data_IF_703998726878
#
_entry.id   IF_703998726878
#
_cell.length_a   1.000
_cell.length_b   1.000
_cell.length_c   1.000
_cell.angle_alpha   90.00
_cell.angle_beta   90.00
_cell.angle_gamma   90.00
#
_symmetry.space_group_name_H-M   'P 1'
#
loop_
_entity.id
_entity.type
_entity.pdbx_description
1 polymer ?
#
# COMPACT_ATOMS: atom_id res chain seq x y z
N UNK A 1 -8.31 -26.60 14.06
CA UNK A 1 -9.41 -25.19 13.22
C UNK A 1 -10.74 -25.03 14.26
N UNK A 2 -11.48 -25.75 14.21
CA UNK A 2 -12.92 -25.59 15.09
C UNK A 2 -12.52 -25.07 16.42
N UNK A 3 -11.78 -25.34 17.55
CA UNK A 3 -11.73 -24.74 18.19
C UNK A 3 -10.74 -23.53 18.57
N UNK A 4 -10.13 -23.09 17.16
CA UNK A 4 -9.66 -21.57 17.11
C UNK A 4 -10.57 -20.33 16.91
N UNK A 5 -11.49 -21.49 15.43
CA UNK A 5 -12.98 -20.39 15.46
C UNK A 5 -13.56 -20.28 16.31
N UNK A 6 -13.99 -21.39 16.98
CA UNK A 6 -14.73 -20.68 18.53
C UNK A 6 -14.01 -19.84 19.48
N UNK A 7 -12.92 -20.50 19.74
CA UNK A 7 -11.79 -19.02 20.59
C UNK A 7 -12.43 -17.69 19.78
N UNK A 8 -12.02 -17.48 18.78
CA UNK A 8 -11.33 -16.66 17.88
C UNK A 8 -13.28 -15.62 18.34
N UNK A 9 -14.57 -16.46 18.46
CA UNK A 9 -15.61 -16.34 18.55
C UNK A 9 -15.85 -15.81 20.14
N UNK A 10 -15.61 -16.16 20.51
CA UNK A 10 -15.98 -16.17 22.29
C UNK A 10 -14.98 -15.49 23.41
N UNK A 11 -13.74 -15.50 22.56
CA UNK A 11 -12.72 -14.48 23.32
C UNK A 11 -11.88 -14.14 22.53
N UNK A 12 -10.36 -13.97 22.17
CA UNK A 12 -9.91 -13.32 21.57
C UNK A 12 -8.72 -13.67 20.70
N UNK A 13 -8.90 -13.44 19.88
CA UNK A 13 -7.73 -14.36 18.42
C UNK A 13 -6.70 -13.28 18.12
N UNK A 14 -5.59 -14.16 17.83
CA UNK A 14 -4.45 -12.56 17.17
C UNK A 14 -4.23 -13.47 15.77
N UNK A 15 -4.15 -13.31 14.94
CA UNK A 15 -3.82 -12.76 13.90
C UNK A 15 -2.31 -12.01 13.22
N UNK A 16 -1.49 -12.97 12.68
CA UNK A 16 -0.06 -12.28 12.08
C UNK A 16 -0.67 -11.53 10.47
N UNK A 17 -0.34 -10.22 10.28
CA UNK A 17 -1.26 -9.75 8.99
C UNK A 17 0.19 -9.34 8.31
N UNK A 18 1.09 -9.85 8.40
CA UNK A 18 2.58 -9.16 8.02
C UNK A 18 2.34 -9.54 6.22
N UNK A 19 1.77 -10.14 5.46
CA UNK A 19 1.80 -10.91 4.40
C UNK A 19 0.92 -9.53 3.51
N UNK A 20 0.67 -8.90 3.94
CA UNK A 20 0.46 -7.44 2.96
C UNK A 20 1.91 -7.05 2.46
N UNK A 21 1.54 -6.02 1.27
CA UNK A 21 2.55 -5.25 0.52
C UNK A 21 2.47 -4.34 1.30
N UNK A 22 3.39 -3.68 1.05
CA UNK A 22 3.79 -2.19 2.44
C UNK A 22 4.68 -1.41 1.85
N UNK A 23 4.16 -0.44 1.29
CA UNK A 23 4.95 0.72 0.67
C UNK A 23 5.36 2.10 0.99
N UNK A 24 6.12 2.98 0.88
CA UNK A 24 6.49 4.38 1.32
C UNK A 24 6.42 4.94 0.53
N UNK A 25 5.99 5.98 -0.29
CA UNK A 25 6.14 6.96 -1.48
C UNK A 25 6.40 8.32 -0.81
N UNK A 26 7.25 9.11 -0.80
CA UNK A 26 7.86 10.62 0.52
C UNK A 26 8.53 10.84 -0.93
N UNK A 27 8.37 12.32 -0.77
CA UNK A 27 8.97 13.45 -1.11
C UNK A 27 8.28 14.24 -1.50
N UNK A 28 8.69 15.87 -2.35
CA UNK A 28 8.28 17.46 -2.53
C UNK A 28 6.67 17.05 -3.29
N UNK A 29 7.07 15.58 -4.39
CA UNK A 29 5.67 15.47 -5.43
C UNK A 29 4.79 14.11 -5.18
N UNK A 30 5.05 13.22 -3.62
CA UNK A 30 4.68 12.13 -3.60
C UNK A 30 2.80 13.05 -3.57
N UNK A 31 2.44 13.80 -3.01
CA UNK A 31 0.97 13.97 -2.99
C UNK A 31 0.39 14.23 -4.42
N UNK A 32 1.15 14.98 -5.35
CA UNK A 32 0.73 15.55 -6.64
C UNK A 32 0.73 13.80 -7.31
N UNK A 33 1.67 12.97 -6.98
CA UNK A 33 1.75 11.92 -8.06
C UNK A 33 0.45 10.68 -7.34
N UNK A 34 0.29 10.55 -6.36
CA UNK A 34 -0.83 9.67 -5.89
C UNK A 34 -1.84 10.25 -6.22
N UNK A 35 -2.75 11.75 -6.01
CA UNK A 35 -3.24 12.38 -6.47
C UNK A 35 -4.21 11.76 -8.05
N UNK A 36 -3.08 12.01 -9.07
CA UNK A 36 -2.67 11.75 -10.30
C UNK A 36 -3.26 10.05 -10.54
N UNK A 37 -2.48 9.28 -9.41
CA UNK A 37 -2.47 7.74 -9.67
C UNK A 37 -3.55 7.13 -9.14
N UNK A 38 -4.46 7.44 -7.86
CA UNK A 38 -5.64 6.58 -7.79
C UNK A 38 -6.51 7.95 -7.67
N UNK A 39 -7.98 7.01 -7.92
CA UNK A 39 -8.94 7.79 -8.00
C UNK A 39 -9.69 8.55 -7.26
N UNK A 40 -9.63 7.83 -6.16
CA UNK A 40 -10.16 8.58 -4.61
C UNK A 40 -9.25 9.76 -4.38
N UNK A 41 -10.27 10.39 -3.54
CA UNK A 41 -9.27 11.20 -2.55
C UNK A 41 -8.69 10.71 -1.60
N UNK A 42 -7.18 11.21 -1.58
CA UNK A 42 -6.03 11.23 -0.16
C UNK A 42 -6.54 11.89 0.88
N UNK A 43 -5.91 11.08 1.69
CA UNK A 43 -6.21 11.65 3.07
C UNK A 43 -5.46 12.75 3.32
N UNK A 44 -6.51 14.16 3.95
CA UNK A 44 -5.76 15.05 4.10
C UNK A 44 -4.77 15.54 5.43
N UNK A 45 -5.32 14.94 6.59
CA UNK A 45 -4.50 14.75 7.82
C UNK A 45 -3.84 14.05 8.34
N UNK A 46 -2.61 14.59 8.96
CA UNK A 46 -1.57 13.43 9.45
C UNK A 46 -2.64 12.26 9.98
N UNK A 47 -2.12 10.59 9.51
CA UNK A 47 -2.69 9.78 10.37
C UNK A 47 -4.06 9.60 10.15
N UNK A 48 -4.69 9.96 8.84
CA UNK A 48 -5.75 9.32 8.32
C UNK A 48 -5.59 8.65 7.34
N UNK A 49 -6.67 7.55 6.91
CA UNK A 49 -6.55 6.41 6.15
C UNK A 49 -7.79 6.52 5.31
N UNK A 50 -7.34 6.30 4.31
CA UNK A 50 -8.01 6.00 2.82
C UNK A 50 -8.34 4.87 2.20
N UNK A 51 -9.15 4.37 1.59
CA UNK A 51 -9.42 3.28 0.17
C UNK A 51 -9.19 4.00 -0.91
N UNK A 52 -8.46 3.58 -1.54
CA UNK A 52 -8.07 4.25 -3.14
C UNK A 52 -7.72 3.07 -4.07
N UNK A 53 -8.16 3.26 -5.41
CA UNK A 53 -8.23 2.61 -6.83
C UNK A 53 -7.21 2.85 -7.55
N UNK A 54 -6.61 2.37 -8.16
CA UNK A 54 -5.70 2.67 -9.11
C UNK A 54 -6.05 2.55 -10.28
N UNK A 55 -6.84 2.71 -11.36
CA UNK A 55 -7.26 2.48 -12.43
C UNK A 55 -6.64 2.20 -13.97
N UNK A 56 -6.87 1.66 -14.39
CA UNK A 56 -6.37 1.27 -16.09
C UNK A 56 -7.26 2.50 -16.71
N UNK A 57 -6.17 2.47 -17.81
CA UNK A 57 -6.51 2.90 -19.46
C UNK A 57 -8.06 3.34 -19.70
N UNK A 58 -8.97 2.11 -19.27
CA UNK A 58 -10.16 2.07 -19.61
C UNK A 58 -10.95 1.89 -18.43
N UNK A 59 -10.53 2.76 -17.50
CA UNK A 59 -11.31 2.59 -16.27
C UNK A 59 -11.88 1.27 -15.36
N UNK A 60 -11.15 0.30 -15.52
CA UNK A 60 -11.10 -0.99 -14.33
C UNK A 60 -9.88 -1.02 -13.80
N UNK A 61 -10.65 -1.29 -12.49
CA UNK A 61 -9.41 -1.07 -10.84
C UNK A 61 -8.43 -2.23 -11.66
N UNK A 62 -7.29 -1.48 -11.64
CA UNK A 62 -5.78 -2.28 -11.70
C UNK A 62 -5.05 -2.76 -9.97
N UNK A 63 -5.47 -1.16 -9.35
CA UNK A 63 -4.48 -1.91 -7.93
C UNK A 63 -5.98 -1.18 -7.05
N UNK A 64 -5.95 -2.11 -5.45
CA UNK A 64 -6.65 -1.16 -4.30
C UNK A 64 -5.42 -1.08 -3.45
N UNK A 65 -5.58 0.27 -3.01
CA UNK A 65 -4.85 0.57 -1.85
C UNK A 65 -5.24 1.16 -0.61
N UNK A 66 -5.08 0.81 0.25
CA UNK A 66 -4.84 1.86 1.47
C UNK A 66 -3.98 2.67 1.92
N UNK A 67 -4.37 3.82 1.88
CA UNK A 67 -3.16 5.35 2.03
C UNK A 67 -3.32 5.32 3.44
N UNK A 68 -2.51 5.86 3.97
CA UNK A 68 -2.19 6.37 5.33
C UNK A 68 -1.33 7.30 4.87
N UNK A 69 -1.96 9.12 5.45
CA UNK A 69 -0.81 9.93 5.09
C UNK A 69 0.21 9.82 6.47
N UNK A 70 1.47 9.75 6.41
CA UNK A 70 2.05 10.08 7.47
C UNK A 70 2.83 11.57 7.88
N UNK A 71 2.87 11.87 6.52
CA UNK A 71 3.02 13.57 7.06
C UNK A 71 2.76 14.15 5.49
N UNK A 72 2.59 15.69 5.46
CA UNK A 72 2.50 16.22 4.24
C UNK A 72 3.31 15.77 3.05
N UNK A 73 4.22 15.06 2.60
CA UNK A 73 5.02 14.46 2.09
C UNK A 73 5.62 13.26 1.77
N UNK A 74 4.63 12.34 2.97
CA UNK A 74 4.64 10.66 2.98
C UNK A 74 3.70 10.10 3.07
N UNK A 75 3.91 9.41 2.57
CA UNK A 75 2.39 8.06 2.58
C UNK A 75 2.69 6.50 2.53
N UNK A 76 2.06 6.02 3.16
CA UNK A 76 2.09 4.81 3.70
C UNK A 76 1.24 3.71 2.81
N UNK A 77 1.55 2.71 2.05
CA UNK A 77 0.10 2.56 1.04
C UNK A 77 0.51 0.85 1.49
N UNK A 78 -0.52 0.40 1.80
CA UNK A 78 -0.97 -1.07 1.93
C UNK A 78 -1.58 -1.66 1.19
N UNK A 79 -1.24 -2.53 0.14
CA UNK A 79 -2.16 -3.55 -0.81
C UNK A 79 -2.26 -4.66 -0.57
N UNK A 80 -2.86 -5.85 -1.55
CA UNK A 80 -2.92 -7.42 -1.27
C UNK A 80 -1.49 -8.03 -1.45
N UNK A 81 -0.55 -8.60 -0.91
CA UNK A 81 0.50 -9.46 -0.86
C UNK A 81 0.90 -10.17 -2.07
N UNK A 82 -0.08 -10.28 -2.44
CA UNK A 82 -0.20 -11.72 -3.53
C UNK A 82 -0.29 -10.34 -5.11
N UNK A 83 -0.50 -9.45 -5.08
CA UNK A 83 -0.35 -8.55 -6.13
C UNK A 83 1.08 -7.51 -6.06
N UNK A 84 1.47 -7.50 -4.95
CA UNK A 84 2.68 -6.63 -4.75
C UNK A 84 3.73 -6.25 -6.05
N UNK A 85 4.38 -7.38 -6.62
CA UNK A 85 4.76 -7.13 -8.15
C UNK A 85 4.19 -5.89 -8.77
N UNK A 86 3.07 -6.60 -8.95
CA UNK A 86 2.20 -5.88 -10.34
C UNK A 86 2.12 -4.30 -10.04
N UNK A 87 1.47 -4.03 -8.59
CA UNK A 87 1.81 -2.69 -8.19
C UNK A 87 2.90 -1.85 -7.99
N UNK A 88 4.01 -2.87 -7.96
CA UNK A 88 4.94 -1.68 -7.84
C UNK A 88 5.22 -1.51 -9.00
N UNK A 89 5.09 -2.50 -9.85
CA UNK A 89 5.57 -2.09 -11.41
C UNK A 89 4.90 -1.02 -11.74
N UNK A 90 3.22 -0.92 -11.69
CA UNK A 90 2.48 0.08 -11.72
C UNK A 90 2.56 1.42 -11.44
N UNK A 91 3.26 1.43 -9.58
CA UNK A 91 3.72 2.86 -9.47
C UNK A 91 5.12 3.35 -10.27
N UNK A 92 6.05 2.26 -10.42
CA UNK A 92 7.17 2.51 -11.19
C UNK A 92 6.95 3.16 -12.91
N UNK A 93 5.51 2.65 -13.16
CA UNK A 93 5.26 3.26 -14.74
C UNK A 93 5.15 4.70 -14.62
N UNK A 94 4.23 5.31 -13.43
CA UNK A 94 3.28 6.21 -13.51
C UNK A 94 4.74 7.57 -12.50
N UNK A 95 6.41 6.91 -12.28
CA UNK A 95 6.89 7.60 -11.52
C UNK A 95 7.16 8.54 -12.14
N UNK A 96 7.43 9.97 -11.64
CA UNK A 96 8.07 10.89 -12.19
C UNK A 96 9.80 10.54 -12.39
N UNK A 97 10.36 10.72 -13.70
CA UNK A 97 12.00 10.01 -13.78
C UNK A 97 12.90 11.25 -12.99
N UNK A 98 12.46 12.21 -12.06
CA UNK A 98 13.11 13.61 -11.65
C UNK A 98 13.80 13.44 -10.73
N UNK A 99 13.27 11.91 -10.13
CA UNK A 99 13.70 11.78 -8.41
C UNK A 99 12.92 12.30 -7.44
N UNK A 100 12.04 12.89 -7.65
CA UNK A 100 11.27 13.77 -6.60
C UNK A 100 10.23 13.00 -6.06
N UNK A 101 9.51 11.87 -6.26
CA UNK A 101 9.05 10.52 -5.64
C UNK A 101 9.46 9.37 -5.11
N UNK A 102 10.67 9.25 -4.71
CA UNK A 102 11.30 7.79 -4.23
C UNK A 102 10.01 7.02 -3.70
N UNK A 103 10.44 6.01 -3.95
CA UNK A 103 9.69 4.73 -3.35
C UNK A 103 10.13 3.74 -2.79
N UNK A 104 10.04 3.56 -1.18
CA UNK A 104 10.67 2.05 -0.14
C UNK A 104 9.27 1.15 -0.14
N UNK A 105 9.82 -0.03 0.40
CA UNK A 105 9.65 -1.03 0.54
C UNK A 105 9.90 -1.70 2.04
N UNK A 106 9.01 -1.61 2.79
CA UNK A 106 9.75 -1.68 4.58
C UNK A 106 10.22 -3.08 4.77
N UNK A 107 9.33 -4.39 3.79
CA UNK A 107 9.40 -5.63 4.50
C UNK A 107 9.38 -6.81 3.39
N UNK A 108 9.73 -5.63 1.96
CA UNK A 108 9.43 -7.20 0.95
C UNK A 108 10.66 -8.34 1.15
N UNK A 109 11.95 -7.95 0.97
CA UNK A 109 12.99 -8.67 1.64
C UNK A 109 12.67 -9.62 2.79
N UNK A 110 11.98 -9.91 3.61
CA UNK A 110 11.71 -10.76 4.72
C UNK A 110 11.26 -11.98 4.08
N UNK A 111 10.45 -11.95 3.28
CA UNK A 111 10.16 -13.15 3.06
C UNK A 111 10.14 -14.37 1.84
N UNK A 112 11.27 -13.09 1.41
CA UNK A 112 11.68 -13.84 0.03
C UNK A 112 13.35 -14.03 0.36
N UNK A 113 13.67 -14.18 1.31
CA UNK A 113 15.24 -14.22 1.54
C UNK A 113 14.75 -15.26 2.39
N UNK A 114 14.97 -16.19 1.96
CA UNK A 114 15.03 -17.33 2.14
C UNK A 114 16.49 -17.35 3.07
N UNK A 115 16.08 -16.63 3.26
CA UNK A 115 16.87 -16.27 3.53
C UNK A 115 17.39 -16.51 3.71
N UNK A 116 17.49 -16.45 3.21
CA UNK A 116 17.99 -16.34 3.36
C UNK A 116 18.00 -16.37 3.67
#
# INVERSE_FOLDING_TARGET
>A
MEKECKNVKENVGLLDMTAFAKCRIKGPGAEEFLDNLVANKLPKKVGRINLCHALNTKGGVHSEFTIMRESHDSFYLVAAGAFQRLDHDWILKWMPSDGSVPVSYTHLTLPTTPYV
#
